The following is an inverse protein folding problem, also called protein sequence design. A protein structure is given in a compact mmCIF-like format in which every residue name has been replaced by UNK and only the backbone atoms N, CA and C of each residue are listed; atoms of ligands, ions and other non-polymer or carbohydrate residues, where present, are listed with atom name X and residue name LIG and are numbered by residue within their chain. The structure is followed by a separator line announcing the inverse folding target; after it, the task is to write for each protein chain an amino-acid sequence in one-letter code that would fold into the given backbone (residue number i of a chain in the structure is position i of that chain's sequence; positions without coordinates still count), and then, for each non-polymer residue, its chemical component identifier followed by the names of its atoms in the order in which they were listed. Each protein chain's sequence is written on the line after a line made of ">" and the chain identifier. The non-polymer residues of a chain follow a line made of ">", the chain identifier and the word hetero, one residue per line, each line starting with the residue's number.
data_IF_825560443907
#
_entry.id   IF_825560443907
#
_cell.length_a   1.000
_cell.length_b   1.000
_cell.length_c   1.000
_cell.angle_alpha   90.00
_cell.angle_beta   90.00
_cell.angle_gamma   90.00
#
_symmetry.space_group_name_H-M   'P 1'
#
loop_
_entity.id
_entity.type
_entity.pdbx_description
1 polymer ?
#
# COMPACT_ATOMS: atom_id res chain seq x y z
N UNK A 1 16.49 17.89 9.35
CA UNK A 1 15.28 18.23 8.96
C UNK A 1 14.15 18.94 9.93
N UNK A 2 14.03 19.52 9.48
CA UNK A 2 12.82 20.61 10.02
C UNK A 2 11.82 19.85 10.59
N UNK A 3 11.09 20.25 11.52
CA UNK A 3 9.98 19.66 12.23
C UNK A 3 8.73 20.16 11.83
N UNK A 4 8.23 19.72 10.85
CA UNK A 4 7.31 19.96 10.47
C UNK A 4 5.63 20.19 11.18
N UNK A 5 4.73 21.17 11.28
CA UNK A 5 3.81 21.11 12.60
C UNK A 5 2.79 19.73 11.85
N UNK A 6 2.92 19.23 11.95
CA UNK A 6 1.51 18.20 11.81
C UNK A 6 0.79 17.67 13.02
N UNK A 7 -0.67 17.18 12.75
CA UNK A 7 -1.23 16.72 13.94
C UNK A 7 -0.91 15.65 13.97
N UNK A 8 -0.95 15.39 15.57
CA UNK A 8 -0.77 14.68 16.56
C UNK A 8 -1.77 13.06 16.66
N UNK A 9 -1.85 12.47 16.05
CA UNK A 9 -2.78 11.46 16.19
C UNK A 9 -2.17 9.77 16.72
N UNK A 10 -3.11 9.08 17.40
CA UNK A 10 -2.55 7.52 17.62
C UNK A 10 -1.99 6.81 16.65
N UNK A 11 -1.01 6.18 16.91
CA UNK A 11 -0.36 4.97 15.93
C UNK A 11 -1.44 3.79 15.37
N UNK A 12 -2.57 3.75 16.02
CA UNK A 12 -3.22 2.93 15.82
C UNK A 12 -3.98 3.34 14.21
N UNK A 13 -4.05 4.24 14.36
CA UNK A 13 -4.80 5.10 13.07
C UNK A 13 -3.91 5.06 11.61
N UNK A 14 -2.75 3.72 12.13
CA UNK A 14 -2.25 3.25 11.11
C UNK A 14 -3.22 2.10 9.90
N UNK A 15 -3.81 1.55 11.08
CA UNK A 15 -4.92 0.19 10.81
C UNK A 15 -5.79 0.94 9.78
N UNK A 16 -6.48 0.58 8.87
CA UNK A 16 -7.38 0.90 7.66
C UNK A 16 -8.66 1.04 8.49
N UNK A 17 -8.90 -0.40 9.55
CA UNK A 17 -10.41 -0.34 10.19
C UNK A 17 -10.82 0.23 11.48
N UNK A 18 -9.75 1.57 11.81
CA UNK A 18 -9.43 2.03 12.80
C UNK A 18 -10.09 3.32 12.57
N UNK A 19 -11.50 3.96 13.09
CA UNK A 19 -12.79 5.12 13.04
C UNK A 19 -11.58 5.91 12.65
N UNK A 20 -12.34 6.84 11.71
CA UNK A 20 -11.47 8.44 11.58
C UNK A 20 -13.09 9.05 12.71
N UNK A 21 -12.03 10.38 12.33
CA UNK A 21 -12.46 11.53 13.47
C UNK A 21 -14.17 11.81 12.85
N UNK A 22 -14.76 11.57 12.08
CA UNK A 22 -15.85 11.50 11.21
C UNK A 22 -16.39 9.96 11.14
N UNK A 23 -16.30 9.00 11.24
CA UNK A 23 -17.12 7.64 11.44
C UNK A 23 -17.44 7.81 13.30
N UNK A 24 -16.10 8.21 13.90
CA UNK A 24 -16.59 8.19 15.06
C UNK A 24 -17.30 9.36 15.36
N UNK A 25 -17.41 10.33 15.17
CA UNK A 25 -18.08 11.65 15.13
C UNK A 25 -19.88 11.04 15.17
N UNK A 26 -19.75 10.62 13.67
CA UNK A 26 -21.36 10.07 13.21
C UNK A 26 -21.75 8.71 13.82
N UNK A 27 -20.64 7.81 14.72
CA UNK A 27 -21.64 6.92 15.55
C UNK A 27 -21.61 5.70 14.26
N UNK A 28 -20.75 5.66 13.28
CA UNK A 28 -20.46 4.69 11.75
C UNK A 28 -19.50 3.48 12.42
N UNK A 29 -19.31 3.65 13.17
CA UNK A 29 -18.07 2.67 13.61
C UNK A 29 -18.77 2.18 14.87
N UNK A 30 -20.32 0.97 14.42
CA UNK A 30 -20.61 0.59 15.42
C UNK A 30 -20.35 -1.09 16.02
N UNK A 31 -19.13 -2.08 15.00
CA UNK A 31 -19.09 -2.84 15.11
C UNK A 31 -17.44 -2.81 15.75
N UNK A 32 -16.57 -1.86 15.18
CA UNK A 32 -15.59 -1.90 15.88
C UNK A 32 -15.50 -1.10 17.57
N UNK A 33 -14.65 -2.19 18.53
CA UNK A 33 -14.28 -1.56 19.41
C UNK A 33 -13.02 -0.82 19.81
N UNK A 34 -13.13 0.21 20.18
CA UNK A 34 -12.81 1.47 20.55
C UNK A 34 -12.28 1.20 21.54
N UNK A 35 -10.78 1.89 22.12
CA UNK A 35 -9.38 1.44 22.69
C UNK A 35 -9.16 0.30 22.99
N UNK A 36 -9.25 -0.73 21.86
CA UNK A 36 -8.25 -2.20 22.10
C UNK A 36 -7.41 -2.12 21.13
N UNK A 37 -6.63 -1.18 20.70
CA UNK A 37 -5.32 -1.19 19.51
C UNK A 37 -4.80 0.52 20.20
N UNK A 38 -3.94 0.83 20.73
CA UNK A 38 -3.24 2.11 21.33
C UNK A 38 -1.56 1.87 21.46
N UNK A 39 -1.33 0.59 21.86
CA UNK A 39 -0.26 0.57 21.28
C UNK A 39 0.11 -0.55 20.32
N UNK A 40 1.53 -0.28 20.11
CA UNK A 40 2.02 -1.13 18.90
C UNK A 40 3.42 -0.93 19.43
N UNK A 41 4.13 -2.48 19.00
CA UNK A 41 5.21 -2.97 19.09
C UNK A 41 6.45 -1.67 17.66
N UNK A 42 7.29 -1.73 17.41
CA UNK A 42 7.98 -0.95 16.56
C UNK A 42 7.63 -1.87 15.31
N UNK A 43 7.85 -3.41 15.10
CA UNK A 43 7.85 -4.16 14.11
C UNK A 43 6.20 -4.01 12.94
N UNK A 44 5.36 -4.36 14.18
CA UNK A 44 3.66 -4.22 13.95
C UNK A 44 3.64 -2.79 13.39
N UNK A 45 4.43 -1.44 13.71
CA UNK A 45 4.12 -0.55 13.47
C UNK A 45 4.68 -0.38 11.57
N UNK A 46 5.82 -0.60 12.18
CA UNK A 46 6.65 -0.64 10.42
C UNK A 46 5.51 -1.41 9.39
N UNK A 47 5.19 -2.85 9.90
CA UNK A 47 4.38 -3.28 8.73
C UNK A 47 2.54 -2.71 8.51
N UNK A 48 2.57 -2.03 9.40
CA UNK A 48 1.29 -1.17 9.47
C UNK A 48 1.27 0.30 8.50
N UNK A 49 2.22 1.06 8.94
CA UNK A 49 2.84 2.14 8.27
C UNK A 49 3.03 1.89 6.43
N UNK A 50 3.86 0.69 6.47
CA UNK A 50 4.10 -0.27 5.14
C UNK A 50 2.91 -0.34 4.16
N UNK A 51 2.00 -0.80 4.75
CA UNK A 51 0.41 -1.79 4.56
C UNK A 51 -0.56 -0.06 4.09
N UNK A 52 0.00 0.32 5.03
CA UNK A 52 -1.15 2.22 5.07
C UNK A 52 -0.42 2.69 4.20
N UNK A 53 0.74 3.08 3.55
CA UNK A 53 1.24 3.69 2.88
C UNK A 53 0.68 2.89 1.08
N UNK A 54 1.33 1.63 0.96
CA UNK A 54 0.44 0.88 -0.58
C UNK A 54 -0.43 0.70 -0.59
N UNK A 55 -1.94 1.00 0.47
CA UNK A 55 -2.94 0.36 -0.26
C UNK A 55 -3.70 1.84 0.28
N UNK A 56 -3.26 3.10 0.61
CA UNK A 56 -4.03 4.06 1.21
C UNK A 56 -5.10 4.42 0.66
N UNK A 57 -6.54 4.39 1.46
CA UNK A 57 -7.67 4.77 1.17
C UNK A 57 -7.94 6.39 0.90
N UNK A 58 -8.85 6.63 0.03
CA UNK A 58 -9.15 8.02 0.11
C UNK A 58 -9.19 8.42 1.59
N UNK A 59 -8.35 9.63 2.58
CA UNK A 59 -8.67 9.89 3.56
C UNK A 59 -9.19 11.30 3.83
N UNK A 60 -9.62 11.78 2.57
CA UNK A 60 -10.42 13.28 2.54
C UNK A 60 -9.69 14.19 1.98
N UNK A 61 -9.71 15.95 2.08
CA UNK A 61 -9.04 16.81 1.59
C UNK A 61 -7.23 16.70 1.77
N UNK A 62 -6.70 16.09 0.38
CA UNK A 62 -5.19 16.72 0.47
C UNK A 62 -4.77 15.39 1.41
N UNK A 63 -5.34 14.40 1.91
CA UNK A 63 -4.71 12.77 2.19
C UNK A 63 -4.82 11.90 0.50
N UNK A 64 -3.81 11.57 0.08
CA UNK A 64 -3.26 11.03 -1.60
C UNK A 64 -3.59 9.54 -1.10
N UNK A 65 -4.19 9.04 -1.93
CA UNK A 65 -4.22 7.32 -2.25
C UNK A 65 -2.83 6.78 -2.42
N UNK A 66 -2.77 5.58 -2.09
CA UNK A 66 -1.53 4.62 -2.78
C UNK A 66 -1.39 4.99 -4.28
N UNK A 67 -0.30 4.72 -4.47
CA UNK A 67 0.18 4.95 -5.83
C UNK A 67 -0.67 3.97 -6.92
N UNK A 68 -1.14 2.78 -6.30
CA UNK A 68 -1.74 1.85 -7.38
C UNK A 68 -3.70 2.25 -7.11
N UNK A 69 -3.60 3.64 -6.52
CA UNK A 69 -5.20 4.00 -5.98
C UNK A 69 -5.78 3.71 -4.83
N UNK A 70 -6.49 4.26 -4.78
CA UNK A 70 -7.77 3.44 -3.32
C UNK A 70 -7.64 1.88 -3.38
N UNK A 71 -7.89 1.16 -2.31
CA UNK A 71 -8.21 -0.19 -2.27
C UNK A 71 -7.70 -0.61 -3.35
N UNK A 72 -6.57 -1.12 -4.05
CA UNK A 72 -6.06 -1.57 -5.02
C UNK A 72 -5.84 -3.39 -4.50
N UNK A 73 -6.38 -4.13 -5.78
CA UNK A 73 -6.24 -5.40 -5.68
C UNK A 73 -4.61 -5.90 -5.19
N UNK A 74 -4.02 -7.20 -4.87
CA UNK A 74 -2.51 -7.45 -4.78
C UNK A 74 -3.16 -9.00 -5.22
N UNK A 75 -2.12 -9.63 -6.23
CA UNK A 75 -1.86 -10.75 -6.43
C UNK A 75 -0.70 -11.76 -6.29
N UNK A 76 -0.85 -12.54 -5.63
CA UNK A 76 0.30 -13.01 -5.73
C UNK A 76 0.23 -14.18 -6.22
N UNK A 77 1.31 -14.76 -6.56
CA UNK A 77 1.64 -16.46 -7.11
C UNK A 77 1.69 -17.24 -5.99
N UNK A 78 1.00 -18.44 -5.36
CA UNK A 78 1.02 -19.31 -4.29
C UNK A 78 1.17 -20.80 -5.31
N UNK A 79 2.38 -21.57 -4.00
CA UNK A 79 2.67 -22.94 -4.90
C UNK A 79 1.33 -23.98 -4.13
N UNK A 80 0.27 -24.40 -4.78
CA UNK A 80 -0.64 -25.24 -4.33
C UNK A 80 0.04 -26.70 -3.53
N UNK A 81 -0.71 -27.07 -2.36
CA UNK A 81 0.01 -28.11 -1.78
C UNK A 81 -0.31 -29.18 -2.97
N UNK A 82 0.66 -29.88 -3.07
CA UNK A 82 0.68 -31.40 -4.13
C UNK A 82 0.89 -32.46 -3.00
N UNK A 83 0.18 -33.97 -3.25
CA UNK A 83 -0.16 -34.57 -2.30
C UNK A 83 0.71 -34.34 -0.71
N UNK A 84 -0.34 -33.59 -0.13
CA UNK A 84 0.12 -33.57 1.44
C UNK A 84 1.18 -32.53 2.01
N UNK A 85 2.13 -32.39 1.46
CA UNK A 85 3.45 -31.59 1.23
C UNK A 85 3.09 -30.23 1.79
N UNK A 86 2.92 -29.79 2.75
CA UNK A 86 2.70 -28.44 3.24
C UNK A 86 4.32 -27.84 3.65
N UNK A 87 4.71 -28.22 3.35
CA UNK A 87 6.34 -27.43 3.85
C UNK A 87 6.80 -26.88 2.74
N UNK A 88 6.26 -26.09 2.36
CA UNK A 88 6.67 -25.53 1.08
C UNK A 88 7.58 -23.94 2.10
N UNK A 89 8.75 -23.41 2.23
CA UNK A 89 9.15 -22.71 3.08
C UNK A 89 8.47 -21.44 2.38
N UNK A 90 8.56 -19.98 2.96
CA UNK A 90 7.94 -18.97 2.51
C UNK A 90 9.00 -18.26 1.61
N UNK A 91 10.49 -18.72 1.37
CA UNK A 91 11.41 -17.96 0.88
C UNK A 91 11.25 -18.41 -0.33
N UNK A 92 9.99 -19.39 -1.24
CA UNK A 92 9.82 -19.74 -2.27
C UNK A 92 8.65 -19.40 -2.71
N UNK A 93 7.57 -19.46 -1.92
CA UNK A 93 6.51 -18.30 -1.81
C UNK A 93 7.09 -17.27 -2.37
N UNK A 94 7.64 -16.24 -2.11
CA UNK A 94 8.22 -14.72 -2.08
C UNK A 94 9.32 -14.95 -3.16
N UNK A 95 9.80 -15.87 -3.36
CA UNK A 95 10.87 -15.84 -4.40
C UNK A 95 9.96 -15.96 -5.98
N UNK A 96 8.96 -16.74 -5.92
CA UNK A 96 7.69 -16.61 -7.23
C UNK A 96 7.76 -14.99 -7.24
N UNK A 97 7.43 -14.40 -6.47
CA UNK A 97 6.54 -12.84 -6.77
C UNK A 97 8.12 -11.83 -6.64
N UNK A 98 8.98 -12.35 -7.13
CA UNK A 98 10.39 -11.15 -7.59
C UNK A 98 9.97 -11.60 -8.65
N UNK A 99 9.58 -9.98 -9.32
CA UNK A 99 10.13 -9.53 -10.93
C UNK A 99 11.44 -10.18 -11.18
N UNK A 100 11.44 -10.60 -12.24
CA UNK A 100 12.39 -10.49 -13.34
C UNK A 100 12.85 -9.34 -14.01
N UNK A 101 13.96 -8.06 -13.62
CA UNK A 101 14.92 -7.30 -14.34
C UNK A 101 14.00 -6.89 -15.96
N UNK A 102 14.11 -7.97 -16.39
CA UNK A 102 14.36 -7.27 -18.14
C UNK A 102 12.34 -7.82 -18.65
N UNK A 103 11.73 -8.42 -18.02
CA UNK A 103 10.45 -8.49 -18.01
C UNK A 103 9.48 -7.19 -17.30
N UNK A 104 10.15 -6.84 -16.19
CA UNK A 104 9.63 -5.86 -15.63
C UNK A 104 9.90 -4.33 -16.32
N UNK A 105 10.91 -4.31 -17.03
CA UNK A 105 11.48 -3.08 -17.17
C UNK A 105 12.10 -1.94 -15.98
N UNK A 106 12.62 -2.77 -15.35
CA UNK A 106 12.92 -2.42 -13.68
C UNK A 106 14.73 -2.49 -13.57
N UNK A 107 15.36 -1.83 -14.63
CA UNK A 107 16.65 -1.74 -14.40
C UNK A 107 17.50 -1.70 -13.45
N UNK A 108 18.46 -2.53 -13.02
CA UNK A 108 19.35 -2.32 -11.66
C UNK A 108 19.69 -0.91 -11.56
N UNK A 109 19.54 -0.45 -10.50
CA UNK A 109 19.94 1.23 -10.40
C UNK A 109 21.34 1.21 -10.21
N UNK A 110 21.84 2.13 -10.36
CA UNK A 110 23.30 2.81 -9.90
C UNK A 110 23.60 2.93 -8.91
N UNK A 111 22.57 3.94 -8.62
CA UNK A 111 22.22 4.43 -6.53
C UNK A 111 21.35 4.12 -5.98
N UNK A 112 21.06 3.80 -4.72
CA UNK A 112 19.88 3.51 -3.74
C UNK A 112 19.89 4.87 -2.82
N UNK A 113 19.01 5.63 -3.76
CA UNK A 113 18.57 6.67 -3.28
C UNK A 113 16.70 7.34 -2.52
N UNK A 114 16.83 8.48 -2.87
CA UNK A 114 15.89 9.02 -2.32
C UNK A 114 14.79 8.90 -3.70
N UNK A 115 15.28 8.77 -4.94
CA UNK A 115 14.66 8.46 -5.92
C UNK A 115 13.81 6.90 -5.92
N UNK A 116 14.65 5.91 -5.66
CA UNK A 116 13.88 4.18 -4.99
C UNK A 116 13.27 4.46 -3.50
N UNK A 117 14.06 4.97 -2.74
CA UNK A 117 13.29 4.99 -1.19
C UNK A 117 12.68 6.56 -0.69
N UNK A 118 12.08 6.93 -0.63
CA UNK A 118 11.27 8.30 -0.74
C UNK A 118 11.53 8.89 0.67
N UNK A 119 11.76 7.73 1.68
CA UNK A 119 12.42 8.57 2.83
C UNK A 119 13.98 8.97 3.26
N UNK A 120 14.59 8.23 2.21
CA UNK A 120 16.06 9.07 2.12
C UNK A 120 16.36 10.46 1.94
N UNK A 121 15.40 11.34 1.64
CA UNK A 121 15.28 12.94 0.83
C UNK A 121 14.24 13.48 1.58
N UNK A 122 13.91 14.69 0.71
CA UNK A 122 13.09 15.64 1.87
C UNK A 122 11.86 15.13 0.75
N UNK A 123 10.81 14.76 1.86
CA UNK A 123 9.61 14.41 1.56
C UNK A 123 8.67 15.53 0.06
N UNK A 124 8.56 14.57 -0.70
CA UNK A 124 7.67 15.49 -2.28
C UNK A 124 6.34 15.37 -1.75
N UNK A 125 5.71 16.83 -2.06
CA UNK A 125 4.66 17.46 -1.94
C UNK A 125 4.00 17.75 -2.75
N UNK A 126 2.42 17.70 -2.47
CA UNK A 126 1.27 17.55 -4.06
C UNK A 126 0.78 18.89 -3.57
N UNK A 127 1.14 19.88 -2.53
CA UNK A 127 0.41 21.30 -2.30
C UNK A 127 0.19 22.35 -3.26
N UNK A 128 1.19 22.25 -4.63
CA UNK A 128 0.88 22.86 -5.23
C UNK A 128 0.04 21.96 -6.98
N UNK A 129 -0.51 22.91 -7.21
CA UNK A 129 -1.40 22.14 -8.36
C UNK A 129 -0.74 21.68 -9.43
N UNK A 130 -1.22 20.33 -9.73
CA UNK A 130 -0.49 19.83 -11.56
C UNK A 130 0.80 18.59 -10.34
N UNK A 131 1.45 19.06 -9.02
CA UNK A 131 2.25 18.22 -8.91
C UNK A 131 2.40 16.90 -8.81
N UNK A 132 2.56 16.19 -9.56
CA UNK A 132 2.28 14.52 -9.42
C UNK A 132 3.66 13.91 -9.27
N UNK A 133 3.74 12.62 -8.90
CA UNK A 133 4.87 11.40 -9.14
C UNK A 133 4.82 10.60 -10.01
N UNK A 134 5.96 10.88 -11.24
CA UNK A 134 5.42 9.60 -12.64
C UNK A 134 6.69 8.92 -12.60
N UNK A 135 7.15 7.92 -13.16
CA UNK A 135 8.21 7.13 -13.16
C UNK A 135 9.18 7.65 -13.68
N UNK A 136 8.82 8.52 -15.02
CA UNK A 136 9.65 9.89 -15.70
C UNK A 136 10.67 10.79 -14.45
N UNK A 137 10.23 10.41 -13.63
CA UNK A 137 10.66 11.75 -12.50
C UNK A 137 11.47 10.59 -11.31
N UNK A 138 11.39 9.47 -10.92
CA UNK A 138 11.80 8.72 -9.89
C UNK A 138 12.09 7.70 -10.51
N UNK A 139 12.81 6.56 -9.89
CA UNK A 139 13.06 5.29 -9.89
C UNK A 139 11.84 4.17 -10.19
N UNK A 140 11.59 3.38 -10.85
CA UNK A 140 9.95 2.61 -10.84
C UNK A 140 10.07 1.51 -9.55
N UNK A 141 11.27 1.32 -9.03
CA UNK A 141 11.29 0.82 -8.07
C UNK A 141 10.34 1.22 -6.67
N UNK A 142 10.09 2.58 -6.78
CA UNK A 142 9.08 3.29 -6.18
C UNK A 142 7.96 2.81 -6.32
N UNK A 143 7.31 1.51 -6.77
CA UNK A 143 6.44 0.99 -7.20
C UNK A 143 6.26 0.50 -5.84
N UNK A 144 7.18 0.09 -5.36
CA UNK A 144 6.81 -0.94 -4.07
C UNK A 144 7.01 -0.11 -2.89
N UNK A 145 7.61 0.87 -2.73
CA UNK A 145 8.18 2.07 -1.77
C UNK A 145 7.13 3.56 -1.92
N UNK A 146 6.24 3.45 -2.32
CA UNK A 146 5.86 4.81 -2.64
C UNK A 146 4.87 5.19 -1.24
N UNK A 147 5.24 6.15 -0.92
CA UNK A 147 5.05 6.83 0.81
C UNK A 147 3.92 7.90 -0.04
N UNK A 148 2.46 7.79 0.06
CA UNK A 148 1.29 8.83 -0.49
C UNK A 148 1.06 9.73 1.06
N UNK A 149 1.11 8.92 2.11
CA UNK A 149 1.02 9.77 3.71
C UNK A 149 2.50 10.22 4.13
N UNK A 150 2.20 11.13 4.96
CA UNK A 150 3.05 12.26 5.22
C UNK A 150 3.02 11.45 6.68
N UNK A 151 3.63 10.73 7.26
CA UNK A 151 3.69 10.29 8.52
C UNK A 151 5.12 10.09 9.57
N UNK A 152 4.79 10.19 10.35
CA UNK A 152 6.30 10.48 11.47
C UNK A 152 5.74 9.83 12.68
N UNK A 153 6.75 8.82 12.98
CA UNK A 153 6.28 8.09 14.27
C UNK A 153 6.91 8.85 15.36
N UNK A 154 6.47 8.92 16.49
CA UNK A 154 7.35 9.48 17.96
C UNK A 154 7.69 7.59 18.68
N UNK A 155 8.94 8.19 18.32
CA UNK A 155 9.63 7.63 19.69
C UNK A 155 10.53 7.86 20.36
N UNK A 156 9.87 8.73 20.78
CA UNK A 156 10.23 9.79 22.24
C UNK A 156 9.58 9.45 23.49
N UNK A 157 8.89 8.91 22.84
CA UNK A 157 7.16 9.07 23.94
C UNK A 157 6.69 7.52 23.97
N UNK A 158 7.28 6.79 24.73
CA UNK A 158 7.01 4.87 24.45
C UNK A 158 6.69 4.46 25.70
N UNK A 159 5.73 3.62 25.75
CA UNK A 159 5.95 2.70 27.24
C UNK A 159 6.53 1.10 26.96
N UNK A 160 6.61 0.56 28.20
CA UNK A 160 6.94 -0.86 28.62
C UNK A 160 5.16 -1.37 28.75
N UNK A 161 5.17 -2.46 27.88
CA UNK A 161 3.82 -3.71 28.04
C UNK A 161 3.83 -4.96 27.26
N UNK A 162 2.84 -4.89 26.58
CA UNK A 162 2.64 -6.14 25.42
C UNK A 162 1.96 -5.18 23.84
N UNK A 163 1.91 -5.42 23.31
CA UNK A 163 1.81 -4.97 21.84
C UNK A 163 0.14 -5.65 21.36
N UNK A 164 -0.44 -4.70 21.14
CA UNK A 164 -1.95 -4.84 20.41
C UNK A 164 -2.22 -5.93 19.45
N UNK A 165 -1.36 -5.94 18.72
CA UNK A 165 -1.15 -6.87 17.88
C UNK A 165 -0.14 -8.46 17.97
N UNK A 166 0.50 -8.33 18.06
CA UNK A 166 1.46 -9.61 18.38
C UNK A 166 1.50 -10.56 19.53
N UNK A 167 0.96 -9.33 20.78
CA UNK A 167 1.11 -9.67 22.14
C UNK A 167 2.48 -9.43 22.79
N UNK A 168 3.20 -9.74 21.57
CA UNK A 168 4.70 -9.71 22.49
C UNK A 168 5.22 -8.75 23.02
N UNK A 169 5.77 -9.39 24.50
CA UNK A 169 6.34 -7.77 25.42
C UNK A 169 7.43 -6.99 24.97
N UNK A 170 7.09 -5.53 24.87
CA UNK A 170 8.41 -5.11 24.15
C UNK A 170 8.01 -3.51 25.17
N UNK A 171 9.56 -2.87 25.59
CA UNK A 171 10.25 -1.95 26.46
C UNK A 171 9.60 -0.60 25.65
N UNK A 172 9.54 -0.34 24.13
CA UNK A 172 9.06 0.65 23.63
C UNK A 172 8.30 0.82 22.38
N UNK A 173 6.88 0.29 23.25
CA UNK A 173 5.64 0.68 22.74
C UNK A 173 5.60 2.00 22.34
N UNK A 174 4.74 1.99 20.81
CA UNK A 174 4.75 3.61 20.19
C UNK A 174 3.19 3.81 20.30
N UNK A 175 2.82 4.85 20.91
CA UNK A 175 1.02 5.17 20.44
C UNK A 175 0.94 6.34 20.19
N UNK A 176 1.80 7.21 19.77
CA UNK A 176 1.86 8.46 18.50
C UNK A 176 2.38 8.64 17.62
N UNK A 177 1.90 9.18 16.39
CA UNK A 177 2.29 9.78 15.78
C UNK A 177 2.19 11.10 14.86
N UNK A 178 3.10 11.62 13.87
CA UNK A 178 2.27 13.11 13.32
C UNK A 178 2.31 12.27 11.80
N UNK A 179 1.15 13.20 11.45
CA UNK A 179 0.30 13.22 10.26
C UNK A 179 -0.02 14.64 9.54
N UNK A 180 0.76 14.65 8.22
CA UNK A 180 0.49 15.73 7.34
C UNK A 180 -0.24 15.36 6.41
N UNK A 181 -1.29 16.63 5.44
CA UNK A 181 -1.64 16.32 4.07
C UNK A 181 -0.55 16.42 3.20
N UNK A 182 -1.36 16.15 1.50
CA UNK A 182 -0.18 16.82 0.62
C UNK A 182 0.96 16.05 0.44
N UNK A 183 0.98 14.95 0.64
CA UNK A 183 2.07 13.69 0.42
C UNK A 183 2.40 13.70 -1.40
N UNK A 184 2.98 12.46 -1.46
CA UNK A 184 3.47 12.35 -2.59
C UNK A 184 2.00 11.86 -3.97
N UNK A 185 1.90 12.57 -4.70
CA UNK A 185 0.48 12.46 -5.24
C UNK A 185 0.98 11.27 -7.02
N UNK A 186 0.77 10.28 -6.71
CA UNK A 186 1.25 9.50 -7.63
C UNK A 186 0.59 9.51 -9.03
N UNK A 187 0.83 9.38 -10.67
CA UNK A 187 -0.03 9.65 -11.32
C UNK A 187 0.40 8.45 -12.25
N UNK A 188 -0.09 7.76 -13.05
CA UNK A 188 0.21 7.23 -14.47
C UNK A 188 1.69 5.74 -13.68
N UNK A 189 0.75 5.17 -13.01
CA UNK A 189 1.73 4.03 -12.26
C UNK A 189 0.78 2.84 -12.74
N UNK A 190 2.00 1.78 -13.08
CA UNK A 190 1.81 0.41 -12.98
C UNK A 190 2.32 -0.23 -12.28
N UNK A 191 1.70 -1.06 -11.00
CA UNK A 191 2.36 -1.64 -10.27
C UNK A 191 2.62 -3.23 -10.77
N UNK A 192 3.95 -4.10 -10.31
CA UNK A 192 3.95 -5.21 -10.47
C UNK A 192 2.86 -6.13 -10.37
N UNK A 193 2.24 -6.45 -9.17
CA UNK A 193 1.63 -7.00 -8.18
C UNK A 193 -0.06 -6.77 -8.62
N UNK A 194 -0.18 -5.94 -9.11
CA UNK A 194 -1.47 -5.13 -9.55
C UNK A 194 -2.47 -5.30 -10.99
N UNK A 195 -3.50 -6.34 -10.80
CA UNK A 195 -4.14 -6.26 -12.08
C UNK A 195 -4.74 -5.42 -12.16
N UNK A 196 -4.57 -4.33 -13.41
CA UNK A 196 -5.68 -2.96 -14.34
C UNK A 196 -6.61 -3.73 -15.57
N UNK A 197 -7.10 -2.64 -15.14
CA UNK A 197 -8.34 -2.71 -16.72
C UNK A 197 -7.89 -1.26 -17.44
N UNK A 198 -7.88 -1.66 -18.98
CA UNK A 198 -7.84 -0.53 -19.87
C UNK A 198 -9.48 -0.42 -20.96
N UNK A 199 -10.39 0.86 -20.26
CA UNK A 199 -11.68 0.82 -21.02
C UNK A 199 -11.48 0.76 -22.40
N UNK A 200 -12.27 0.20 -23.07
CA UNK A 200 -12.47 0.48 -24.77
C UNK A 200 -12.96 1.49 -25.44
N UNK A 201 -13.56 2.37 -24.67
CA UNK A 201 -14.21 3.39 -24.50
C UNK A 201 -12.77 4.56 -24.60
N UNK A 202 -12.70 5.29 -25.78
CA UNK A 202 -11.92 6.40 -26.48
C UNK A 202 -11.75 7.17 -25.08
N UNK A 203 -10.45 7.49 -24.66
CA UNK A 203 -9.94 8.44 -23.63
C UNK A 203 -10.44 7.74 -22.06
N UNK A 204 -10.50 6.76 -22.19
CA UNK A 204 -10.22 6.21 -20.72
C UNK A 204 -9.30 5.88 -20.28
N UNK A 205 -8.63 6.19 -18.95
CA UNK A 205 -7.61 6.49 -18.17
C UNK A 205 -7.74 4.36 -18.28
N UNK A 206 -6.25 3.73 -17.87
CA UNK A 206 -6.22 2.81 -17.22
C UNK A 206 -6.34 3.14 -15.50
N UNK A 207 -6.75 1.87 -14.82
CA UNK A 207 -7.21 1.95 -12.90
C UNK A 207 -6.53 0.08 -12.82
N UNK A 208 -6.15 0.35 -11.28
CA UNK A 208 -6.38 -0.72 -10.54
C UNK A 208 -7.66 -1.42 -10.49
N UNK A 209 -8.16 -2.64 -10.90
CA UNK A 209 -8.75 -3.51 -10.44
C UNK A 209 -8.61 -3.39 -8.25
N UNK A 210 -10.09 -3.76 -7.83
CA UNK A 210 -10.39 -3.11 -6.54
C UNK A 210 -11.50 -4.47 -6.36
N UNK A 211 -11.28 -5.03 -5.28
CA UNK A 211 -11.70 -6.25 -4.59
C UNK A 211 -13.38 -5.68 -4.50
N UNK A 212 -14.47 -6.72 -4.80
CA UNK A 212 -15.84 -6.34 -4.66
C UNK A 212 -15.81 -7.13 -3.48
N UNK A 213 -17.21 -6.30 -2.81
CA UNK A 213 -17.89 -6.78 -1.46
C UNK A 213 -18.61 -8.40 -2.04
N UNK A 214 -18.27 -9.21 -1.41
CA UNK A 214 -18.80 -10.73 -2.16
C UNK A 214 -17.72 -11.58 -2.53
N UNK A 215 -16.61 -11.24 -2.85
CA UNK A 215 -15.34 -11.38 -3.23
C UNK A 215 -15.23 -11.73 -5.02
N UNK A 216 -14.41 -12.35 -5.63
CA UNK A 216 -14.31 -13.10 -6.61
C UNK A 216 -15.16 -13.74 -7.36
N UNK A 217 -15.91 -13.63 -8.61
CA UNK A 217 -16.57 -14.83 -9.28
C UNK A 217 -15.83 -15.38 -10.17
N UNK A 218 -16.08 -16.52 -11.10
CA UNK A 218 -15.39 -16.97 -12.24
C UNK A 218 -15.09 -16.03 -13.48
N UNK A 219 -16.11 -15.85 -13.64
CA UNK A 219 -16.08 -14.24 -14.48
C UNK A 219 -14.72 -13.32 -14.30
N UNK A 220 -14.34 -13.15 -13.06
CA UNK A 220 -13.34 -12.08 -12.85
C UNK A 220 -11.79 -12.89 -13.20
N UNK A 221 -12.21 -14.23 -12.77
CA UNK A 221 -11.09 -15.07 -12.71
C UNK A 221 -10.39 -14.80 -14.19
N UNK A 222 -10.73 -14.34 -15.62
CA UNK A 222 -9.77 -14.69 -16.50
C UNK A 222 -8.92 -13.31 -17.13
N UNK A 223 -9.78 -12.80 -16.49
CA UNK A 223 -8.97 -11.41 -16.40
C UNK A 223 -8.04 -11.07 -15.49
N UNK A 224 -7.32 -11.98 -14.50
CA UNK A 224 -6.63 -11.65 -13.04
C UNK A 224 -5.50 -12.61 -13.44
N UNK A 225 -5.66 -13.37 -14.67
CA UNK A 225 -4.93 -14.55 -15.16
C UNK A 225 -4.02 -14.75 -16.19
N UNK A 226 -5.14 -13.99 -17.32
CA UNK A 226 -4.60 -13.53 -18.84
C UNK A 226 -4.61 -12.88 -19.05
N UNK A 227 -4.43 -12.01 -20.47
CA UNK A 227 -4.61 -10.66 -21.02
C UNK A 227 -6.02 -10.71 -21.45
N UNK A 228 -7.29 -10.29 -21.83
CA UNK A 228 -8.27 -10.50 -22.56
C UNK A 228 -8.92 -9.43 -22.45
N UNK A 229 -10.07 -9.45 -23.34
CA UNK A 229 -10.95 -8.65 -23.60
C UNK A 229 -12.06 -8.89 -22.71
N UNK A 230 -12.96 -7.82 -22.12
CA UNK A 230 -14.45 -8.20 -21.53
C UNK A 230 -14.95 -7.08 -22.48
N UNK A 231 -16.41 -7.25 -21.76
CA UNK A 231 -16.97 -6.27 -22.86
C UNK A 231 -17.15 -4.99 -22.43
N UNK A 232 -16.49 -3.86 -21.62
CA UNK A 232 -16.19 -2.79 -21.65
C UNK A 232 -14.50 -2.38 -21.44
N UNK A 233 -13.66 -3.26 -21.57
CA UNK A 233 -12.37 -3.31 -21.16
C UNK A 233 -11.14 -4.30 -21.40
N UNK A 234 -10.30 -4.46 -21.56
CA UNK A 234 -8.99 -5.19 -22.06
C UNK A 234 -8.91 -5.12 -20.32
N UNK A 235 -8.44 -6.27 -20.18
CA UNK A 235 -8.10 -7.07 -18.88
C UNK A 235 -6.44 -6.63 -19.13
N UNK A 236 -5.80 -6.86 -17.46
CA UNK A 236 -4.08 -6.96 -17.69
C UNK A 236 -4.32 -7.58 -16.01
N UNK A 237 -4.07 -8.65 -15.99
CA UNK A 237 -2.85 -9.61 -15.19
C UNK A 237 -2.15 -8.50 -14.59
N UNK A 238 -1.54 -9.13 -13.56
CA UNK A 238 0.11 -8.19 -12.88
C UNK A 238 0.59 -8.91 -13.39
N UNK A 239 1.90 -8.07 -13.73
CA UNK A 239 3.24 -8.09 -14.25
C UNK A 239 3.84 -9.95 -14.02
N UNK A 240 3.36 -9.81 -12.35
CA UNK A 240 4.09 -10.87 -11.88
C UNK A 240 3.39 -12.37 -12.41
N UNK A 241 1.96 -12.07 -12.55
CA UNK A 241 1.55 -13.29 -13.09
C UNK A 241 1.54 -13.83 -14.75
N UNK A 242 1.95 -12.55 -15.27
CA UNK A 242 1.93 -12.94 -16.49
C UNK A 242 3.47 -13.19 -17.46
N UNK A 243 4.17 -13.40 -15.76
CA UNK A 243 5.78 -13.90 -16.35
C UNK A 243 5.82 -15.32 -16.00
N UNK A 244 4.69 -15.56 -15.87
CA UNK A 244 4.95 -17.39 -15.42
C UNK A 244 4.76 -18.11 -16.97
#
# INVERSE_FOLDING_TARGET
>A
MRRSRGDKVPVASLLPEIPGVQTTKFNKDHFIKRGVTEHLCPQCSALALFSLQLNAPSGGKGYRTGLRGGGPMTTLIELQEYQGNQQTPLWRKLWLNVMPQDEADLPLPKKFDDLIFPWLGPTRTSELAGAVVTHDQVNKLQAYWGMPRRIRIDFNTTTVGNCDICDEQNDALLSLMTTKNYGANYAMWQHPLTPYRVPLKEGGEFYSVKPQPGGLIWRDWLGLIETGKSENNTELPALVVKTL
#
